data_IF_042671148806
#
_entry.id   IF_042671148806
#
_cell.length_a   1.000
_cell.length_b   1.000
_cell.length_c   1.000
_cell.angle_alpha   90.00
_cell.angle_beta   90.00
_cell.angle_gamma   90.00
#
_symmetry.space_group_name_H-M   'P 1'
#
loop_
_entity.id
_entity.type
_entity.pdbx_description
1 polymer ?
#
# COMPACT_ATOMS: atom_id res chain seq x y z
N UNK A 1 2.47 -0.74 15.35
CA UNK A 1 3.66 -0.55 13.98
C UNK A 1 4.20 -2.26 13.65
N UNK A 2 3.56 -2.78 12.40
CA UNK A 2 4.29 -3.55 11.99
C UNK A 2 5.54 -4.57 11.84
N UNK A 3 6.50 -3.27 11.46
CA UNK A 3 7.83 -2.49 11.77
C UNK A 3 8.38 -3.52 13.23
N UNK A 4 7.76 -2.83 14.09
CA UNK A 4 8.22 -2.95 15.58
C UNK A 4 7.97 -4.59 15.72
N UNK A 5 6.92 -4.89 15.66
CA UNK A 5 5.89 -6.48 15.57
C UNK A 5 7.21 -7.94 15.11
N UNK A 6 7.83 -7.13 14.05
CA UNK A 6 8.36 -8.38 13.53
C UNK A 6 10.08 -7.92 13.57
N UNK A 7 10.22 -6.71 13.92
CA UNK A 7 11.91 -6.49 14.28
C UNK A 7 12.43 -7.10 15.06
N UNK A 8 11.86 -8.22 16.28
CA UNK A 8 12.30 -9.16 16.82
C UNK A 8 12.97 -10.61 16.66
N UNK A 9 12.23 -11.08 15.54
CA UNK A 9 11.90 -12.25 14.42
C UNK A 9 12.59 -12.03 13.09
N UNK A 10 12.51 -10.99 12.70
CA UNK A 10 12.58 -10.72 11.43
C UNK A 10 13.63 -9.34 10.87
N UNK A 11 14.66 -9.49 9.86
CA UNK A 11 15.03 -7.86 9.85
C UNK A 11 14.59 -7.18 9.28
N UNK A 12 13.99 -6.32 9.49
CA UNK A 12 12.92 -4.86 8.79
C UNK A 12 13.69 -3.80 8.18
N UNK A 13 12.90 -3.67 7.06
CA UNK A 13 13.33 -2.45 5.95
C UNK A 13 12.59 -1.85 5.26
N UNK A 14 12.51 -1.00 5.03
CA UNK A 14 12.30 0.46 4.08
C UNK A 14 13.02 0.97 3.02
N UNK A 15 12.05 0.75 1.69
CA UNK A 15 13.02 1.21 0.46
C UNK A 15 12.23 2.35 -0.34
N UNK A 16 12.28 3.80 -0.21
CA UNK A 16 11.99 4.73 -0.82
C UNK A 16 12.91 5.36 -1.87
N UNK A 17 12.52 5.43 -3.18
CA UNK A 17 13.54 6.63 -3.75
C UNK A 17 13.73 7.78 -3.72
N UNK A 18 12.81 8.59 -2.94
CA UNK A 18 12.99 9.81 -2.51
C UNK A 18 13.41 10.28 -1.48
N UNK A 19 12.79 11.66 -1.17
CA UNK A 19 13.45 12.59 0.22
C UNK A 19 12.26 12.05 1.43
N UNK A 20 13.13 11.60 2.27
CA UNK A 20 12.02 10.98 3.60
C UNK A 20 11.42 12.41 4.67
N UNK A 21 12.07 13.39 4.22
CA UNK A 21 11.54 14.42 4.51
C UNK A 21 10.22 15.18 4.18
N UNK A 22 9.82 14.61 3.01
CA UNK A 22 8.61 14.79 2.17
C UNK A 22 7.34 14.28 2.89
N UNK A 23 6.35 15.09 3.26
CA UNK A 23 4.96 14.66 4.04
C UNK A 23 5.50 13.67 5.28
N UNK A 24 6.94 14.02 6.04
CA UNK A 24 7.07 13.40 7.27
C UNK A 24 7.62 12.09 7.34
N UNK A 25 7.58 11.14 6.02
CA UNK A 25 7.58 9.69 5.93
C UNK A 25 8.70 9.14 6.66
N UNK A 26 9.67 9.79 7.22
CA UNK A 26 10.56 9.16 7.88
C UNK A 26 10.13 8.77 9.57
N UNK A 27 9.20 9.47 9.74
CA UNK A 27 8.28 9.21 11.23
C UNK A 27 7.93 7.87 11.08
N UNK A 28 7.08 7.63 9.87
CA UNK A 28 6.70 6.30 10.00
C UNK A 28 7.32 4.88 9.78
N UNK A 29 8.55 5.17 9.27
CA UNK A 29 9.59 4.03 9.04
C UNK A 29 10.43 3.97 10.03
N UNK A 30 10.43 4.48 10.75
CA UNK A 30 11.57 4.91 12.37
C UNK A 30 11.81 3.59 12.97
N UNK A 31 10.93 2.75 12.90
CA UNK A 31 10.80 1.65 13.49
C UNK A 31 11.42 0.52 12.74
N UNK A 32 11.85 0.56 11.62
CA UNK A 32 12.50 -0.04 10.61
C UNK A 32 14.37 -0.43 11.12
N UNK A 33 14.24 -1.31 11.22
CA UNK A 33 16.12 -1.83 12.10
C UNK A 33 16.66 -0.52 10.97
N UNK A 34 16.31 -0.73 9.14
CA UNK A 34 17.17 -0.05 8.59
C UNK A 34 16.17 0.46 6.98
N UNK A 35 16.51 2.03 6.64
CA UNK A 35 15.94 2.67 5.86
C UNK A 35 16.89 3.41 4.53
N UNK A 36 16.68 2.71 3.28
CA UNK A 36 17.15 2.91 2.33
C UNK A 36 16.35 4.33 1.61
N UNK A 37 16.83 5.63 1.56
CA UNK A 37 15.76 6.37 0.77
C UNK A 37 17.09 7.38 -0.14
N UNK A 38 16.79 8.52 -0.85
CA UNK A 38 17.14 9.08 -2.10
C UNK A 38 19.19 9.10 -1.73
N UNK A 39 19.22 9.40 -1.12
CA UNK A 39 21.05 9.26 -1.17
C UNK A 39 21.80 7.91 -1.11
N UNK A 40 20.98 7.34 -0.56
CA UNK A 40 21.63 5.90 -0.33
C UNK A 40 21.66 5.16 -1.94
N UNK A 41 21.11 5.67 -2.70
CA UNK A 41 21.10 5.21 -4.25
C UNK A 41 22.32 6.13 -5.14
N UNK A 42 22.78 5.38 -5.81
CA UNK A 42 24.07 5.76 -6.23
C UNK A 42 24.16 5.89 -7.67
N UNK A 43 22.88 6.96 -8.35
CA UNK A 43 22.39 6.92 -9.72
C UNK A 43 22.30 8.24 -9.68
N UNK A 44 22.14 8.43 -11.71
CA UNK A 44 21.87 9.32 -12.15
C UNK A 44 20.30 9.92 -12.49
N UNK A 45 19.74 8.17 -12.86
CA UNK A 45 18.50 7.90 -13.46
C UNK A 45 17.05 8.59 -12.22
N UNK A 46 17.39 9.70 -12.37
CA UNK A 46 16.30 10.49 -11.18
C UNK A 46 15.09 11.43 -12.00
N UNK A 47 14.08 12.19 -11.34
CA UNK A 47 13.23 12.99 -11.48
C UNK A 47 13.31 13.82 -10.21
N UNK A 48 11.86 14.64 -10.54
CA UNK A 48 11.89 15.77 -9.76
C UNK A 48 11.59 14.96 -8.46
N UNK A 49 11.15 13.68 -8.07
CA UNK A 49 10.82 13.05 -6.66
C UNK A 49 11.69 12.83 -6.54
N UNK A 50 13.05 11.68 -6.82
CA UNK A 50 14.14 11.09 -6.85
C UNK A 50 14.30 10.23 -7.71
N UNK A 51 14.88 8.89 -7.27
CA UNK A 51 15.61 7.90 -7.75
C UNK A 51 14.86 7.23 -8.58
N UNK A 52 14.47 6.18 -9.72
CA UNK A 52 13.54 5.90 -10.20
C UNK A 52 13.86 4.21 -10.12
N UNK A 53 12.26 3.52 -10.34
CA UNK A 53 12.06 2.71 -9.46
C UNK A 53 12.57 1.42 -10.36
N UNK A 54 13.72 1.19 -11.33
CA UNK A 54 14.39 0.48 -12.09
C UNK A 54 15.74 0.10 -10.96
N UNK A 55 15.81 1.06 -10.32
CA UNK A 55 17.35 1.24 -9.75
C UNK A 55 16.98 0.58 -8.17
N UNK A 56 15.90 1.28 -7.72
CA UNK A 56 15.50 1.18 -6.05
C UNK A 56 14.92 -0.75 -6.18
N UNK A 57 14.78 -1.09 -7.53
CA UNK A 57 13.90 -2.31 -7.18
C UNK A 57 15.16 -3.34 -7.68
N UNK A 58 15.90 -3.25 -8.28
CA UNK A 58 17.22 -4.05 -8.58
C UNK A 58 18.11 -3.71 -7.04
N UNK A 59 17.87 -2.79 -6.09
CA UNK A 59 19.29 -2.63 -5.24
C UNK A 59 18.27 -3.47 -3.88
N UNK A 60 16.46 -3.17 -3.92
CA UNK A 60 15.94 -4.11 -2.93
C UNK A 60 16.19 -5.54 -3.23
N UNK A 61 16.22 -6.05 -4.58
CA UNK A 61 16.13 -7.60 -4.98
C UNK A 61 17.64 -8.10 -4.38
N UNK A 62 18.68 -7.42 -4.31
CA UNK A 62 19.84 -7.58 -3.74
C UNK A 62 20.12 -7.69 -2.65
N UNK A 63 19.83 -6.64 -1.86
CA UNK A 63 19.40 -6.99 -0.36
C UNK A 63 18.70 -8.00 0.25
N UNK A 64 17.07 -8.08 -0.57
CA UNK A 64 16.39 -9.19 -0.38
C UNK A 64 17.51 -10.33 -0.16
N UNK A 65 17.89 -10.27 -1.54
CA UNK A 65 18.86 -12.24 -1.65
C UNK A 65 19.92 -12.22 -0.79
N UNK A 66 20.44 -11.28 -0.23
CA UNK A 66 21.44 -11.36 0.79
C UNK A 66 20.88 -11.46 1.72
N UNK A 67 20.42 -11.33 2.41
CA UNK A 67 19.49 -11.21 3.98
C UNK A 67 19.66 -12.76 4.00
N UNK A 68 20.49 -13.58 4.98
CA UNK A 68 20.39 -14.41 5.67
C UNK A 68 19.26 -14.78 6.73
N UNK A 69 19.04 -13.56 7.59
CA UNK A 69 17.72 -13.77 8.57
C UNK A 69 15.89 -14.02 7.69
N UNK A 70 15.18 -14.32 8.49
CA UNK A 70 13.90 -14.01 8.14
C UNK A 70 13.28 -12.07 7.52
N UNK A 71 12.86 -12.00 6.98
CA UNK A 71 12.83 -10.47 6.80
C UNK A 71 11.49 -10.10 6.16
N UNK A 72 11.19 -8.49 6.47
CA UNK A 72 9.93 -8.03 6.21
C UNK A 72 10.67 -6.42 5.54
N UNK A 73 10.38 -6.35 4.14
CA UNK A 73 10.84 -5.15 3.68
C UNK A 73 9.73 -4.59 2.63
N UNK A 74 9.49 -3.61 3.02
CA UNK A 74 8.47 -2.37 2.51
C UNK A 74 8.90 -1.93 1.30
N UNK A 75 9.02 -1.60 0.29
CA UNK A 75 9.40 -1.03 -1.04
C UNK A 75 7.95 0.21 -1.56
N UNK A 76 8.56 1.45 -1.77
CA UNK A 76 7.68 2.62 -2.19
C UNK A 76 8.48 3.06 -3.41
N UNK A 77 7.51 2.91 -4.54
CA UNK A 77 7.68 3.08 -5.74
C UNK A 77 7.67 4.74 -5.74
N UNK A 78 8.41 5.12 -6.93
CA UNK A 78 8.02 6.92 -7.10
C UNK A 78 7.98 7.19 -8.50
N UNK A 79 8.33 6.14 -9.38
CA UNK A 79 8.35 6.49 -11.14
C UNK A 79 7.13 7.11 -11.52
N UNK A 80 5.91 6.83 -11.30
CA UNK A 80 3.85 7.21 -11.74
C UNK A 80 3.84 8.61 -10.81
N UNK A 81 4.81 9.44 -10.36
CA UNK A 81 4.75 10.45 -9.96
C UNK A 81 4.57 11.58 -10.93
N UNK A 82 4.03 12.88 -10.86
CA UNK A 82 3.61 13.53 -11.55
C UNK A 82 5.32 14.45 -12.17
N UNK A 83 5.60 14.78 -13.32
CA UNK A 83 4.91 14.66 -14.64
C UNK A 83 5.20 13.32 -15.22
N UNK A 84 4.98 12.53 -14.57
CA UNK A 84 5.06 11.30 -15.09
C UNK A 84 5.80 11.42 -15.99
N UNK A 85 7.07 11.60 -15.67
CA UNK A 85 8.40 11.67 -16.49
C UNK A 85 9.04 10.28 -16.33
N UNK A 86 9.33 9.00 -17.13
CA UNK A 86 10.12 8.17 -17.17
C UNK A 86 10.75 7.93 -18.18
N UNK A 87 12.62 8.73 -18.01
CA UNK A 87 13.48 8.68 -19.32
C UNK A 87 13.70 6.94 -19.74
N UNK A 88 14.12 7.47 -21.09
CA UNK A 88 14.35 5.96 -21.97
C UNK A 88 12.98 5.00 -21.74
N UNK A 89 12.25 5.30 -21.37
CA UNK A 89 10.91 4.50 -21.40
C UNK A 89 9.46 5.03 -22.02
N UNK A 90 9.74 4.50 -23.41
CA UNK A 90 8.13 4.96 -24.34
C UNK A 90 7.32 3.79 -24.64
N UNK A 91 6.78 3.23 -23.63
CA UNK A 91 5.94 2.41 -24.40
C UNK A 91 4.14 2.59 -24.76
N UNK A 92 3.59 3.84 -23.50
CA UNK A 92 2.32 4.36 -24.05
C UNK A 92 2.63 5.84 -24.38
N UNK A 93 1.80 6.91 -25.03
CA UNK A 93 1.61 7.91 -25.45
C UNK A 93 1.17 9.00 -24.81
N UNK A 94 0.29 8.64 -23.85
CA UNK A 94 0.09 9.06 -22.04
C UNK A 94 1.00 8.98 -21.56
N UNK A 95 1.29 10.02 -20.80
CA UNK A 95 2.58 10.39 -19.88
C UNK A 95 2.38 9.15 -18.72
N UNK A 96 1.20 9.28 -18.74
CA UNK A 96 0.37 8.77 -16.72
C UNK A 96 0.30 7.58 -17.45
N UNK A 97 -0.12 6.78 -18.40
CA UNK A 97 -0.12 5.33 -18.29
C UNK A 97 1.28 4.96 -18.73
N UNK A 98 2.18 5.61 -19.53
CA UNK A 98 3.30 5.40 -19.85
C UNK A 98 4.72 4.93 -18.18
N UNK A 99 3.89 6.16 -17.56
CA UNK A 99 5.07 5.75 -16.13
C UNK A 99 4.09 4.66 -15.38
N UNK A 100 2.77 4.67 -15.08
CA UNK A 100 2.64 3.00 -15.02
C UNK A 100 3.12 1.90 -15.32
N UNK A 101 3.25 2.00 -16.93
CA UNK A 101 4.09 1.27 -17.65
C UNK A 101 5.50 1.03 -17.37
N UNK A 102 6.42 1.94 -16.88
CA UNK A 102 7.15 1.37 -16.50
C UNK A 102 7.66 1.09 -15.38
N UNK A 103 6.71 1.26 -14.33
CA UNK A 103 6.37 1.19 -12.86
C UNK A 103 6.24 -0.70 -13.30
N UNK A 104 5.26 -0.93 -13.87
CA UNK A 104 5.06 -2.52 -13.85
C UNK A 104 5.96 -3.27 -14.72
N UNK A 105 6.80 -2.59 -15.19
CA UNK A 105 7.97 -3.31 -16.03
C UNK A 105 8.91 -3.72 -14.98
N UNK A 106 9.13 -2.37 -14.09
CA UNK A 106 10.53 -2.58 -12.79
C UNK A 106 9.75 -3.85 -12.04
N UNK A 107 8.29 -3.64 -11.81
CA UNK A 107 7.85 -4.66 -10.97
C UNK A 107 7.54 -6.26 -11.40
N UNK A 108 8.04 -6.69 -13.07
CA UNK A 108 8.02 -7.40 -13.38
C UNK A 108 9.08 -8.44 -13.38
N UNK A 109 10.50 -7.59 -13.34
CA UNK A 109 11.65 -8.04 -13.30
C UNK A 109 11.62 -8.36 -11.69
N UNK A 110 11.37 -7.66 -10.89
CA UNK A 110 11.79 -7.76 -9.60
C UNK A 110 11.44 -9.06 -9.20
N UNK A 111 9.79 -9.66 -9.39
CA UNK A 111 8.79 -10.96 -9.24
C UNK A 111 9.81 -11.97 -10.01
N UNK A 112 10.41 -11.73 -11.54
CA UNK A 112 11.44 -12.57 -11.76
C UNK A 112 12.53 -13.41 -11.18
N UNK A 113 13.19 -12.01 -10.53
CA UNK A 113 14.08 -12.45 -9.82
C UNK A 113 14.00 -13.02 -8.55
N UNK A 114 12.71 -12.80 -7.91
CA UNK A 114 12.26 -13.23 -6.41
C UNK A 114 12.05 -15.03 -6.91
N UNK A 115 11.04 -14.95 -8.06
CA UNK A 115 10.66 -16.71 -8.69
C UNK A 115 12.46 -16.97 -8.45
N UNK A 116 13.29 -16.88 -8.94
CA UNK A 116 14.33 -17.57 -9.85
C UNK A 116 15.17 -17.76 -8.43
N UNK A 117 15.38 -17.13 -6.94
CA UNK A 117 15.64 -16.95 -6.01
C UNK A 117 15.01 -18.48 -5.14
N UNK A 118 16.27 -18.81 -4.13
CA UNK A 118 15.97 -20.27 -3.21
C UNK A 118 15.09 -19.71 -2.19
N UNK A 119 14.38 -18.13 -2.14
CA UNK A 119 13.69 -17.80 -0.89
C UNK A 119 12.10 -17.82 -1.18
N UNK A 120 11.89 -17.74 -2.37
CA UNK A 120 10.29 -17.79 -3.21
C UNK A 120 9.33 -18.74 -2.67
N UNK A 121 9.69 -19.93 -2.37
CA UNK A 121 9.06 -20.53 -1.79
C UNK A 121 8.79 -20.67 -0.40
N UNK A 122 9.54 -20.01 0.23
CA UNK A 122 9.19 -19.01 1.81
C UNK A 122 8.70 -17.65 1.84
N UNK A 123 8.35 -16.87 0.64
CA UNK A 123 7.80 -15.70 0.75
C UNK A 123 6.43 -15.42 0.13
N UNK A 124 5.98 -14.12 0.73
CA UNK A 124 4.98 -13.63 1.13
C UNK A 124 4.97 -12.07 0.24
N UNK A 125 4.30 -12.51 -0.91
CA UNK A 125 4.53 -10.57 -1.75
C UNK A 125 3.19 -10.06 -1.83
N UNK A 126 3.12 -8.94 -1.30
CA UNK A 126 1.90 -8.24 -1.61
C UNK A 126 2.25 -6.65 -1.82
N UNK A 127 1.15 -6.79 -3.12
CA UNK A 127 1.06 -5.78 -4.07
C UNK A 127 0.02 -4.95 -4.07
N UNK A 128 0.16 -3.50 -3.36
CA UNK A 128 -1.43 -2.43 -3.45
C UNK A 128 -0.38 -1.31 -4.02
N UNK A 129 -1.17 -0.31 -4.53
CA UNK A 129 -1.31 1.01 -4.25
C UNK A 129 -1.37 1.53 -3.22
N UNK A 130 -0.54 3.28 -3.31
CA UNK A 130 -1.05 4.02 -1.90
C UNK A 130 -2.27 4.50 -1.96
N UNK A 131 -2.53 4.93 -3.20
CA UNK A 131 -4.36 5.30 -3.47
C UNK A 131 -4.55 5.36 -4.84
N UNK A 132 -5.99 5.33 -4.77
CA UNK A 132 -6.39 5.65 -5.98
C UNK A 132 -6.03 7.44 -6.63
N UNK A 133 -6.55 7.23 -7.79
CA UNK A 133 -7.03 8.69 -8.94
C UNK A 133 -8.15 8.82 -9.05
N UNK A 134 -8.47 9.97 -9.72
CA UNK A 134 -9.23 10.46 -10.28
C UNK A 134 -9.67 9.68 -11.71
N UNK A 135 -10.95 8.99 -12.04
CA UNK A 135 -10.61 8.30 -13.07
C UNK A 135 -11.58 9.26 -14.46
N UNK A 136 -10.88 8.97 -15.23
CA UNK A 136 -11.01 9.43 -16.74
C UNK A 136 -12.76 9.69 -16.89
N UNK A 137 -13.41 8.38 -16.76
CA UNK A 137 -14.92 8.75 -16.34
C UNK A 137 -15.77 9.99 -15.49
N UNK A 138 -14.65 10.41 -15.08
CA UNK A 138 -15.09 11.92 -14.28
C UNK A 138 -16.11 11.80 -12.82
N UNK A 139 -15.71 10.31 -12.46
CA UNK A 139 -17.01 9.73 -11.47
C UNK A 139 -16.74 10.97 -10.31
N UNK A 140 -17.99 11.06 -9.06
CA UNK A 140 -17.87 12.10 -8.45
C UNK A 140 -16.82 11.91 -7.04
N UNK A 141 -15.93 13.01 -6.48
CA UNK A 141 -15.26 13.07 -5.89
C UNK A 141 -14.83 12.13 -4.21
N UNK A 142 -16.21 11.61 -3.99
CA UNK A 142 -16.67 10.65 -2.80
C UNK A 142 -16.57 9.20 -3.52
N UNK A 143 -16.96 9.14 -4.67
CA UNK A 143 -17.40 7.80 -5.24
C UNK A 143 -16.09 6.60 -5.14
N UNK A 144 -16.68 5.86 -4.73
CA UNK A 144 -15.40 4.68 -4.32
C UNK A 144 -14.55 4.17 -5.41
N UNK A 145 -15.22 4.12 -6.82
CA UNK A 145 -14.21 3.70 -8.01
C UNK A 145 -13.06 4.78 -7.74
N UNK A 146 -12.93 5.70 -7.31
CA UNK A 146 -11.90 7.00 -6.96
C UNK A 146 -10.61 5.97 -6.57
N UNK A 147 -11.40 5.43 -5.23
CA UNK A 147 -10.63 4.93 -4.29
C UNK A 147 -10.32 3.31 -4.08
N UNK A 148 -10.71 2.53 -5.41
CA UNK A 148 -10.80 1.38 -5.52
C UNK A 148 -8.95 0.80 -6.54
N UNK A 149 -8.07 0.33 -4.94
CA UNK A 149 -6.67 -0.05 -5.43
C UNK A 149 -6.82 -1.28 -5.88
N UNK A 150 -5.69 -1.92 -6.68
CA UNK A 150 -5.09 -3.31 -6.45
C UNK A 150 -4.81 -3.78 -5.35
N UNK A 151 -5.14 -4.71 -4.75
CA UNK A 151 -4.38 -6.02 -3.81
C UNK A 151 -4.89 -7.13 -4.06
N UNK A 152 -2.99 -7.66 -4.41
CA UNK A 152 -2.58 -9.04 -4.60
C UNK A 152 -1.62 -9.56 -3.73
N UNK A 153 -1.79 -10.93 -3.55
CA UNK A 153 -1.17 -11.90 -2.42
C UNK A 153 -0.77 -12.68 -3.04
N UNK A 154 0.84 -13.05 -3.49
CA UNK A 154 1.73 -13.49 -4.14
C UNK A 154 2.77 -14.26 -3.40
N UNK A 155 3.57 -15.24 -4.26
CA UNK A 155 4.31 -15.95 -3.78
C UNK A 155 4.41 -17.20 -3.18
N UNK A 156 5.74 -17.87 -3.23
CA UNK A 156 5.35 -19.09 -2.86
C UNK A 156 4.15 -19.84 -1.47
N UNK A 157 4.47 -18.81 -0.64
CA UNK A 157 3.76 -18.51 0.72
C UNK A 157 2.27 -19.25 0.07
N UNK A 158 1.52 -18.15 -0.64
CA UNK A 158 0.31 -18.51 -1.18
C UNK A 158 -0.22 -19.79 -1.89
N UNK A 159 -0.98 -20.68 -1.42
CA UNK A 159 -1.28 -22.37 -1.68
C UNK A 159 -2.57 -22.35 -2.81
N UNK A 160 -3.28 -21.41 -2.50
CA UNK A 160 -4.36 -21.56 -3.26
C UNK A 160 -4.56 -20.36 -3.96
N UNK A 161 -4.96 -20.27 -5.19
CA UNK A 161 -5.32 -19.24 -6.27
C UNK A 161 -6.97 -18.74 -5.81
N UNK A 162 -7.29 -17.78 -5.40
CA UNK A 162 -8.13 -16.91 -4.80
C UNK A 162 -8.60 -15.70 -5.38
N UNK A 163 -10.21 -15.58 -5.42
CA UNK A 163 -10.37 -13.97 -6.18
C UNK A 163 -11.63 -13.51 -4.40
N UNK A 164 -11.23 -12.77 -3.96
CA UNK A 164 -11.95 -11.88 -2.55
C UNK A 164 -12.52 -10.75 -3.52
N UNK A 165 -13.92 -11.14 -3.41
CA UNK A 165 -14.96 -9.95 -3.64
C UNK A 165 -15.34 -9.13 -3.05
N UNK A 166 -15.37 -9.47 -1.08
CA UNK A 166 -15.64 -8.47 -0.52
C UNK A 166 -14.47 -7.55 -0.19
N UNK A 167 -15.69 -6.29 0.72
CA UNK A 167 -14.95 -5.12 0.71
C UNK A 167 -13.67 -5.34 1.80
N UNK A 168 -12.24 -4.77 1.06
CA UNK A 168 -10.85 -4.87 2.61
C UNK A 168 -10.48 -3.50 2.44
N UNK A 169 -9.42 -3.36 3.00
CA UNK A 169 -8.35 -1.94 2.85
C UNK A 169 -6.81 -2.11 3.34
N UNK A 170 -6.13 -1.47 2.96
CA UNK A 170 -4.45 -1.43 3.21
C UNK A 170 -4.73 -1.68 5.00
N UNK A 171 -5.29 -1.17 5.60
CA UNK A 171 -5.78 -1.36 7.16
C UNK A 171 -5.96 -2.97 7.94
N UNK A 172 -6.05 -3.89 6.21
CA UNK A 172 -6.12 -5.35 6.34
C UNK A 172 -4.80 -6.02 6.37
N UNK A 173 -4.13 -5.14 5.88
CA UNK A 173 -2.46 -6.49 5.68
C UNK A 173 -2.25 -6.44 7.12
N UNK A 174 -1.43 -5.44 7.85
CA UNK A 174 -0.94 -5.97 8.81
C UNK A 174 -1.76 -7.40 9.48
N UNK A 175 -3.05 -7.54 10.02
CA UNK A 175 -3.45 -8.87 10.55
C UNK A 175 -3.19 -10.15 9.31
N UNK A 176 -3.08 -9.43 8.13
CA UNK A 176 -2.54 -10.70 7.39
C UNK A 176 -1.59 -11.35 7.49
N UNK A 177 -0.65 -10.25 7.48
CA UNK A 177 1.01 -10.71 7.50
C UNK A 177 1.40 -11.47 8.94
N UNK A 178 0.21 -11.17 10.24
CA UNK A 178 0.66 -12.25 11.02
C UNK A 178 -0.13 -13.32 10.76
N UNK A 179 -1.17 -13.18 10.27
CA UNK A 179 -1.94 -14.97 10.08
C UNK A 179 -1.47 -15.55 9.54
N UNK A 180 -0.55 -15.17 8.29
CA UNK A 180 0.37 -16.02 7.58
C UNK A 180 1.49 -16.35 8.47
N UNK A 181 2.38 -15.44 9.16
CA UNK A 181 3.55 -15.83 10.12
C UNK A 181 3.09 -16.79 11.23
N UNK A 182 2.08 -16.48 11.90
CA UNK A 182 1.40 -17.12 13.53
C UNK A 182 0.27 -18.22 13.08
N UNK A 183 -0.26 -18.12 11.70
CA UNK A 183 -1.72 -18.97 11.66
C UNK A 183 -3.05 -18.23 12.76
N UNK A 184 -2.69 -17.08 13.41
CA UNK A 184 -3.81 -16.54 14.08
C UNK A 184 -3.50 -14.92 14.01
N UNK A 185 -5.17 -14.37 14.08
CA UNK A 185 -5.03 -13.20 13.70
C UNK A 185 -5.02 -12.13 15.24
N UNK A 186 -3.98 -11.47 15.61
CA UNK A 186 -4.00 -10.93 17.24
C UNK A 186 -4.49 -9.63 17.40
N UNK A 187 -5.25 -9.45 16.41
CA UNK A 187 -5.86 -7.88 16.22
C UNK A 187 -7.79 -8.46 16.76
N UNK A 188 -8.31 -7.51 17.51
CA UNK A 188 -9.52 -7.53 17.86
C UNK A 188 -10.60 -7.20 16.45
N UNK A 189 -10.10 -6.07 16.18
CA UNK A 189 -11.09 -4.96 15.37
C UNK A 189 -10.36 -5.03 13.93
N UNK A 190 -9.36 -5.45 13.28
CA UNK A 190 -8.56 -5.30 12.18
C UNK A 190 -8.78 -6.91 11.73
N UNK A 191 -9.56 -7.07 11.05
CA UNK A 191 -9.54 -8.21 9.69
C UNK A 191 -8.05 -8.52 9.16
N UNK A 192 -7.78 -10.02 8.73
CA UNK A 192 -7.24 -10.64 7.54
C UNK A 192 -7.70 -10.39 6.32
N UNK A 193 -7.57 -10.00 5.03
CA UNK A 193 -8.02 -9.83 3.82
C UNK A 193 -8.33 -11.33 3.68
N UNK A 194 -7.73 -13.02 4.38
CA UNK A 194 -7.87 -14.15 3.53
C UNK A 194 -9.33 -14.31 4.84
N UNK A 195 -10.30 -13.26 5.92
CA UNK A 195 -11.45 -13.47 6.48
C UNK A 195 -12.03 -12.14 6.44
N UNK A 196 -12.20 -11.64 5.35
CA UNK A 196 -12.84 -9.95 5.16
C UNK A 196 -13.66 -9.48 5.92
N UNK A 197 -13.85 -8.65 6.81
CA UNK A 197 -14.86 -8.12 7.31
C UNK A 197 -15.88 -7.77 6.40
N UNK A 198 -15.71 -7.63 5.33
CA UNK A 198 -16.92 -6.88 4.35
C UNK A 198 -16.84 -5.53 4.38
N UNK A 199 -16.16 -4.97 5.31
CA UNK A 199 -16.11 -3.37 5.28
C UNK A 199 -14.83 -2.47 5.14
N UNK A 200 -14.90 -1.36 4.39
CA UNK A 200 -13.90 -0.57 4.18
C UNK A 200 -14.40 1.09 3.95
N UNK A 201 -13.11 1.48 5.08
CA UNK A 201 -13.01 3.01 4.87
C UNK A 201 -12.05 3.66 4.43
N UNK A 202 -12.76 4.74 3.87
CA UNK A 202 -11.57 5.96 3.48
C UNK A 202 -12.14 7.26 3.18
N UNK A 203 -11.06 8.46 3.54
CA UNK A 203 -11.52 9.50 3.48
C UNK A 203 -11.22 10.47 2.04
N UNK A 204 -12.01 11.38 1.70
CA UNK A 204 -12.38 12.12 0.36
C UNK A 204 -11.90 13.53 1.15
N UNK A 205 -11.63 14.39 0.35
CA UNK A 205 -10.89 15.83 0.52
C UNK A 205 -12.09 16.39 1.69
N UNK A 206 -13.60 16.26 1.76
CA UNK A 206 -14.33 17.24 2.83
C UNK A 206 -15.20 16.00 3.23
N UNK A 207 -15.11 14.98 3.93
CA UNK A 207 -15.98 13.81 4.12
C UNK A 207 -15.23 12.57 4.42
N UNK A 208 -15.92 11.15 4.44
CA UNK A 208 -16.05 9.85 4.93
C UNK A 208 -16.44 9.22 4.26
N UNK A 209 -16.39 7.78 3.65
CA UNK A 209 -16.76 6.88 3.41
C UNK A 209 -17.21 5.54 4.17
N UNK A 210 -17.65 5.04 4.33
CA UNK A 210 -17.79 3.40 4.98
C UNK A 210 -18.75 2.79 3.55
N UNK A 211 -17.97 1.60 2.80
CA UNK A 211 -18.04 0.51 1.83
C UNK A 211 -18.33 -0.61 2.97
N UNK A 212 -19.64 -1.16 2.77
CA UNK A 212 -20.27 -2.40 2.99
C UNK A 212 -20.61 -3.32 1.84
N UNK A 213 -20.77 -4.86 1.96
CA UNK A 213 -21.03 -5.40 0.77
C UNK A 213 -22.55 -5.06 0.38
N UNK A 214 -23.16 -4.57 1.35
CA UNK A 214 -24.79 -4.28 0.87
C UNK A 214 -25.14 -3.16 0.93
N UNK A 215 -23.93 -1.71 1.36
CA UNK A 215 -25.05 -0.68 1.74
C UNK A 215 -23.38 0.43 1.43
N UNK A 216 -23.25 1.26 0.68
CA UNK A 216 -22.20 2.00 0.60
C UNK A 216 -23.03 3.69 1.58
N UNK A 217 -21.77 4.24 2.18
CA UNK A 217 -22.22 5.51 3.12
C UNK A 217 -21.29 6.78 2.91
N UNK A 218 -21.94 7.64 2.37
CA UNK A 218 -20.76 8.80 2.07
C UNK A 218 -20.97 9.81 3.26
N UNK A 219 -20.83 10.16 4.03
CA UNK A 219 -21.01 11.77 4.82
C UNK A 219 -19.89 12.97 5.19
N UNK A 220 -20.60 14.09 4.42
CA UNK A 220 -19.95 15.02 4.34
C UNK A 220 -19.98 15.81 5.19
N UNK A 221 -18.63 17.27 5.86
CA UNK A 221 -18.52 17.25 6.89
C UNK A 221 -18.96 18.55 6.96
N UNK A 222 -18.85 19.33 6.05
CA UNK A 222 -19.30 20.81 5.55
C UNK A 222 -20.57 21.07 5.78
N UNK A 223 -21.49 19.82 4.83
CA UNK A 223 -22.80 20.03 4.64
C UNK A 223 -23.34 19.03 6.16
N UNK A 224 -22.64 18.41 7.01
CA UNK A 224 -23.47 17.85 7.71
C UNK A 224 -24.14 16.40 7.66
N UNK A 225 -23.95 16.10 6.39
CA UNK A 225 -24.92 15.25 6.19
C UNK A 225 -24.84 13.69 5.23
N UNK A 226 -25.63 13.13 4.78
CA UNK A 226 -25.31 12.10 4.27
C UNK A 226 -25.53 12.38 2.60
N UNK A 227 -24.98 11.62 1.60
CA UNK A 227 -25.14 11.95 0.28
C UNK A 227 -25.83 10.90 -0.41
N UNK A 228 -26.01 9.39 0.12
CA UNK A 228 -26.64 8.39 -0.95
C UNK A 228 -26.72 7.57 0.91
N UNK A 229 -27.94 6.83 0.24
CA UNK A 229 -28.21 5.71 0.87
C UNK A 229 -27.64 5.35 2.49
N UNK A 230 -27.77 6.10 2.90
CA UNK A 230 -27.79 5.80 4.55
C UNK A 230 -27.58 4.59 4.98
N UNK A 231 -26.76 4.10 5.72
CA UNK A 231 -26.81 2.74 6.04
C UNK A 231 -27.42 2.72 7.79
N UNK A 232 -27.42 1.56 7.64
CA UNK A 232 -28.21 1.63 9.72
C UNK A 232 -27.63 2.18 10.99
N UNK A 233 -26.24 1.96 10.65
CA UNK A 233 -25.65 2.41 11.68
C UNK A 233 -24.31 3.31 10.65
N UNK A 234 -23.92 4.68 11.18
CA UNK A 234 -23.12 5.67 11.04
C UNK A 234 -21.62 4.92 11.37
N UNK A 235 -21.11 3.72 11.08
CA UNK A 235 -19.74 3.31 11.48
C UNK A 235 -18.88 4.56 10.74
N UNK A 236 -18.82 5.24 9.93
CA UNK A 236 -17.45 6.26 9.35
C UNK A 236 -17.27 7.16 10.29
N UNK A 237 -18.68 7.81 11.03
CA UNK A 237 -18.65 8.82 11.65
C UNK A 237 -17.53 8.41 13.79
N UNK A 238 -18.27 7.05 13.61
CA UNK A 238 -17.95 6.08 15.27
C UNK A 238 -16.74 6.12 14.68
N UNK A 239 -16.23 5.62 13.93
CA UNK A 239 -15.08 4.93 13.41
C UNK A 239 -13.97 6.17 13.36
N UNK A 240 -14.07 7.57 12.76
CA UNK A 240 -13.68 8.58 12.84
C UNK A 240 -13.47 9.42 14.43
N UNK A 241 -14.38 8.98 14.69
CA UNK A 241 -14.18 9.68 16.45
C UNK A 241 -13.38 9.29 17.37
N UNK A 242 -13.96 7.89 17.23
CA UNK A 242 -12.50 7.11 17.99
C UNK A 242 -11.13 7.11 17.42
N UNK A 243 -10.77 6.77 16.02
CA UNK A 243 -9.82 6.89 15.87
C UNK A 243 -8.53 8.52 16.35
N UNK A 244 -9.68 9.45 15.85
CA UNK A 244 -9.10 10.45 16.02
C UNK A 244 -9.67 11.04 17.85
N UNK A 245 -9.90 10.19 18.77
CA UNK A 245 -10.51 10.83 20.03
C UNK A 245 -9.24 11.07 21.02
N UNK A 246 -8.00 10.69 20.77
CA UNK A 246 -6.84 11.18 21.36
C UNK A 246 -6.70 12.53 20.55
N UNK A 247 -6.46 12.89 18.90
CA UNK A 247 -5.87 14.32 19.09
C UNK A 247 -7.00 15.53 19.20
N UNK A 248 -8.37 15.20 19.32
CA UNK A 248 -9.60 16.06 20.11
C UNK A 248 -9.61 16.09 21.43
N UNK A 249 -8.69 15.26 22.58
CA UNK A 249 -8.73 15.64 23.60
C UNK A 249 -7.57 16.19 24.31
N UNK A 250 -6.83 15.91 23.76
CA UNK A 250 -5.01 16.69 23.62
C UNK A 250 -4.55 18.29 23.24
#
# INVERSE_FOLDING_TARGET
NIFRELGTTHHTSFYYGGNLEFANIKVLFNDADYVKSEPDFNSSNTNAWGVHDEVVFDEFFKDFENESKPQFKMLFSLSSHEPFDVPHYSKKSDAYLNSISYTDSCLGILIEKLKASDKWNNTLLIITADHGTVRPDNAAIYDKTNFRIPMVLTGGKVLKDTVIHDAVSQGDIPATILKYKTGKNPFLYQQSILEPSGVAFYSYYIGLACIQNQCDQYYDFAQKKYFKNECDQPFEKAYYQLSNSYFFNN
#
